data_IF_796030480829
#
_entry.id   IF_796030480829
#
_cell.length_a   1.000
_cell.length_b   1.000
_cell.length_c   1.000
_cell.angle_alpha   90.00
_cell.angle_beta   90.00
_cell.angle_gamma   90.00
#
_symmetry.space_group_name_H-M   'P 1'
#
loop_
_entity.id
_entity.type
_entity.pdbx_description
1 polymer ?
#
# COMPACT_ATOMS: atom_id res chain seq x y z
N UNK A 1 16.79 42.85 -1.18
CA UNK A 1 16.41 41.41 -0.65
C UNK A 1 16.28 40.42 -1.80
N UNK A 2 17.15 39.22 -1.57
CA UNK A 2 16.77 38.47 -3.24
C UNK A 2 15.65 37.43 -2.78
N UNK A 3 14.57 37.66 -2.96
CA UNK A 3 13.13 36.75 -2.91
C UNK A 3 13.60 35.10 -3.44
N UNK A 4 13.80 34.65 -3.10
CA UNK A 4 14.43 33.12 -3.47
C UNK A 4 13.11 32.57 -3.31
N UNK A 5 12.53 31.68 -4.69
CA UNK A 5 11.31 31.31 -4.19
C UNK A 5 11.21 29.93 -4.19
N UNK A 6 11.51 29.18 -2.73
CA UNK A 6 11.98 27.89 -2.61
C UNK A 6 10.60 27.19 -2.99
N UNK A 7 9.61 27.22 -3.78
CA UNK A 7 9.03 26.23 -4.37
C UNK A 7 8.83 26.07 -5.84
N UNK A 8 9.79 27.11 -6.50
CA UNK A 8 10.03 26.58 -8.19
C UNK A 8 11.50 25.69 -8.06
N UNK A 9 12.00 25.65 -6.95
CA UNK A 9 13.43 24.67 -6.94
C UNK A 9 13.32 23.79 -7.52
N UNK A 10 14.21 23.29 -8.18
CA UNK A 10 14.18 21.90 -8.44
C UNK A 10 14.34 20.40 -7.40
N UNK A 11 15.04 20.78 -6.25
CA UNK A 11 15.26 19.94 -5.07
C UNK A 11 13.67 20.08 -4.58
N UNK A 12 12.89 20.91 -4.12
CA UNK A 12 11.92 21.00 -4.03
C UNK A 12 10.69 19.99 -4.59
N UNK A 13 10.24 20.17 -5.90
CA UNK A 13 9.84 19.17 -6.90
C UNK A 13 10.12 18.01 -6.77
N UNK A 14 11.64 17.58 -6.73
CA UNK A 14 11.95 16.40 -6.74
C UNK A 14 11.58 15.57 -5.33
N UNK A 15 11.67 15.95 -4.47
CA UNK A 15 11.34 15.80 -2.91
C UNK A 15 9.71 15.40 -2.86
N UNK A 16 8.71 16.30 -3.24
CA UNK A 16 7.47 16.60 -3.20
C UNK A 16 7.09 15.24 -4.52
N UNK A 17 7.73 14.56 -5.19
CA UNK A 17 7.64 13.45 -6.29
C UNK A 17 7.63 12.04 -5.47
N UNK A 18 9.11 12.10 -4.55
CA UNK A 18 9.63 10.77 -4.31
C UNK A 18 8.39 10.78 -2.76
N UNK A 19 8.39 11.68 -2.36
CA UNK A 19 7.08 11.59 -1.41
C UNK A 19 5.91 11.10 -1.39
N UNK A 20 5.17 11.53 -2.57
CA UNK A 20 4.02 11.29 -3.26
C UNK A 20 3.81 9.99 -3.86
N UNK A 21 5.26 9.45 -4.48
CA UNK A 21 5.13 7.66 -5.18
C UNK A 21 5.31 6.92 -3.97
N UNK A 22 6.07 7.61 -2.81
CA UNK A 22 6.55 6.44 -1.75
C UNK A 22 4.89 6.49 -1.05
N UNK A 23 4.54 7.35 -0.94
CA UNK A 23 2.84 7.73 -0.11
C UNK A 23 2.26 7.04 -0.81
N UNK A 24 2.25 6.70 -2.07
CA UNK A 24 0.94 6.20 -3.05
C UNK A 24 1.38 4.22 -3.13
N UNK A 25 2.96 4.11 -2.39
CA UNK A 25 3.03 3.01 -2.85
C UNK A 25 2.83 2.18 -1.14
N UNK A 26 3.04 3.31 -0.21
CA UNK A 26 2.30 2.22 1.35
C UNK A 26 0.65 2.53 1.17
N UNK A 27 0.17 3.18 0.53
CA UNK A 27 -1.34 3.12 0.70
C UNK A 27 -1.76 2.03 -0.13
N UNK A 28 -1.02 1.76 -1.18
CA UNK A 28 -1.55 0.75 -2.14
C UNK A 28 -1.69 -0.52 -1.23
N UNK A 29 -0.19 -0.87 -0.70
CA UNK A 29 0.40 -2.00 0.25
C UNK A 29 -0.91 -2.03 1.31
N UNK A 30 -1.36 -1.20 2.24
CA UNK A 30 -1.99 -1.28 3.12
C UNK A 30 -3.25 -1.48 2.92
N UNK A 31 -4.00 -0.61 2.04
CA UNK A 31 -5.12 -1.53 1.26
C UNK A 31 -5.42 -2.45 1.08
N UNK A 32 -4.37 -3.12 0.19
CA UNK A 32 -4.56 -4.89 -0.09
C UNK A 32 -4.07 -5.82 1.04
N UNK A 33 -3.11 -5.73 2.05
CA UNK A 33 -3.95 -6.14 3.02
C UNK A 33 -4.70 -6.33 4.17
N UNK A 34 -5.17 -4.67 4.24
CA UNK A 34 -6.36 -4.61 4.83
C UNK A 34 -7.76 -5.51 4.06
N UNK A 35 -7.46 -5.19 2.86
CA UNK A 35 -8.57 -6.15 1.94
C UNK A 35 -8.78 -7.79 2.57
N UNK A 36 -7.02 -8.22 2.37
CA UNK A 36 -6.99 -9.91 2.60
C UNK A 36 -7.34 -9.94 4.25
N UNK A 37 -7.02 -9.45 4.69
CA UNK A 37 -7.52 -9.76 6.25
C UNK A 37 -9.23 -9.38 6.54
N UNK A 38 -10.02 -8.51 5.81
CA UNK A 38 -11.34 -8.05 6.00
C UNK A 38 -11.95 -9.31 5.46
N UNK A 39 -11.30 -9.82 3.96
CA UNK A 39 -12.00 -10.92 3.07
C UNK A 39 -11.81 -12.91 4.29
N UNK A 40 -10.35 -12.59 5.01
CA UNK A 40 -10.34 -13.80 5.82
C UNK A 40 -11.74 -13.56 6.94
N UNK A 41 -11.37 -12.45 7.16
CA UNK A 41 -12.80 -12.46 8.73
C UNK A 41 -14.13 -12.76 8.24
N UNK A 42 -13.99 -12.55 6.89
CA UNK A 42 -15.86 -12.79 6.18
C UNK A 42 -15.89 -14.15 5.72
N UNK A 43 -14.47 -14.62 5.87
CA UNK A 43 -14.99 -16.26 5.28
C UNK A 43 -14.81 -16.06 3.72
N UNK A 44 -14.42 -15.59 3.16
CA UNK A 44 -14.10 -15.44 1.49
C UNK A 44 -13.38 -16.37 1.08
N UNK A 45 -13.43 -17.14 -0.28
CA UNK A 45 -12.08 -18.43 0.00
C UNK A 45 -10.86 -17.30 -0.76
N UNK A 46 -9.71 -17.96 -0.75
CA UNK A 46 -8.25 -17.38 -0.63
C UNK A 46 -8.26 -16.51 -2.85
N UNK A 47 -9.35 -17.16 -3.90
CA UNK A 47 -9.20 -16.73 -5.03
C UNK A 47 -10.01 -15.67 -4.92
N UNK A 48 -11.09 -15.37 -4.24
CA UNK A 48 -11.95 -14.09 -3.93
C UNK A 48 -11.05 -13.20 -3.35
N UNK A 49 -10.65 -13.16 -2.59
CA UNK A 49 -9.98 -12.11 -1.80
C UNK A 49 -8.56 -11.87 -2.66
N UNK A 50 -7.83 -12.28 -3.73
CA UNK A 50 -7.22 -12.22 -4.47
C UNK A 50 -7.64 -11.42 -5.75
N UNK A 51 -8.63 -11.76 -6.33
CA UNK A 51 -9.83 -10.68 -6.83
C UNK A 51 -9.69 -9.32 -6.26
N UNK A 52 -10.45 -9.60 -5.23
CA UNK A 52 -10.51 -8.51 -4.52
C UNK A 52 -9.31 -7.45 -4.29
N UNK A 53 -7.94 -8.29 -4.01
CA UNK A 53 -6.55 -7.20 -3.63
C UNK A 53 -5.98 -6.91 -4.77
N UNK A 54 -6.34 -7.35 -5.79
CA UNK A 54 -5.56 -7.42 -7.06
C UNK A 54 -4.25 -8.24 -7.13
N UNK A 55 -4.13 -9.23 -6.16
CA UNK A 55 -2.71 -9.82 -6.07
C UNK A 55 -2.67 -11.33 -6.16
N UNK A 56 -1.66 -12.05 -6.26
CA UNK A 56 -1.49 -13.36 -6.54
C UNK A 56 -1.87 -14.01 -5.25
N UNK A 57 -2.74 -14.98 -5.68
CA UNK A 57 -2.93 -16.03 -3.98
C UNK A 57 -1.73 -16.63 -3.09
N UNK A 58 -0.80 -16.65 -3.50
CA UNK A 58 0.33 -17.02 -2.88
C UNK A 58 0.61 -15.54 -2.23
N UNK A 59 1.07 -14.20 -2.29
CA UNK A 59 0.63 -13.40 -1.64
C UNK A 59 -0.58 -13.09 -0.69
N UNK A 60 -1.38 -13.34 -0.94
CA UNK A 60 -2.73 -13.57 -0.09
C UNK A 60 -2.55 -14.73 0.86
N UNK A 61 -1.70 -15.89 0.64
CA UNK A 61 -1.41 -17.30 1.43
C UNK A 61 -0.36 -16.75 2.73
N UNK A 62 0.22 -15.79 2.15
CA UNK A 62 1.57 -15.07 3.03
C UNK A 62 0.85 -14.40 4.19
N UNK A 63 0.25 -13.44 3.79
CA UNK A 63 -0.20 -12.74 4.24
C UNK A 63 -1.17 -12.80 5.50
N UNK A 64 -2.36 -13.59 5.37
CA UNK A 64 -2.87 -14.67 5.89
C UNK A 64 -2.28 -15.42 7.38
N UNK A 65 -0.81 -15.74 6.82
CA UNK A 65 -0.25 -16.35 7.48
C UNK A 65 0.36 -15.43 8.54
N UNK A 66 0.65 -14.58 8.10
CA UNK A 66 1.21 -13.36 9.14
C UNK A 66 0.28 -12.80 10.49
N UNK A 67 -1.21 -12.72 9.94
CA UNK A 67 -2.45 -12.80 10.55
C UNK A 67 -2.38 -13.47 11.43
N UNK A 68 -2.62 -14.81 11.06
CA UNK A 68 -2.52 -15.85 12.00
C UNK A 68 -1.25 -16.30 13.36
N UNK A 69 -0.26 -15.78 12.87
CA UNK A 69 1.02 -15.79 13.62
C UNK A 69 0.90 -14.41 14.78
N UNK A 70 0.60 -13.62 14.23
CA UNK A 70 0.38 -12.06 15.35
C UNK A 70 -0.77 -12.25 16.42
N UNK A 71 -1.60 -13.71 15.98
CA UNK A 71 -3.07 -13.65 17.05
C UNK A 71 -3.21 -14.54 18.31
#
# INVERSE_FOLDING_TARGET
PITYDIKTDFLYKKGKAEGKAEGIEEGMERKSRIVVARGYEKGLSLEEIAELADMPVEWVIAVIREIETEK
#
